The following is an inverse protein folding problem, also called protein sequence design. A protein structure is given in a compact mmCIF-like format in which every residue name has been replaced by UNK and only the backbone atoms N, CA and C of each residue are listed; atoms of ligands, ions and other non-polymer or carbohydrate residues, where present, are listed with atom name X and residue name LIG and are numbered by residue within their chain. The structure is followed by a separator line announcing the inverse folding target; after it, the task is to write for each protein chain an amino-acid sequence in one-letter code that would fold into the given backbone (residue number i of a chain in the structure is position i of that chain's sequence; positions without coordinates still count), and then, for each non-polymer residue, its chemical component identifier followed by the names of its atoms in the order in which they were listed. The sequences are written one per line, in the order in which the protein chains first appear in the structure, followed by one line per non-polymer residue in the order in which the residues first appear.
data_IF_854168401647
#
_entry.id   IF_854168401647
#
_cell.length_a   1.000
_cell.length_b   1.000
_cell.length_c   1.000
_cell.angle_alpha   90.00
_cell.angle_beta   90.00
_cell.angle_gamma   90.00
#
_symmetry.space_group_name_H-M   'P 1'
#
loop_
_entity.id
_entity.type
_entity.pdbx_description
1 polymer ?
#
# COMPACT_ATOMS: atom_id res chain seq x y z
N UNK A 1 -27.26 5.73 -23.33
CA UNK A 1 -26.17 5.54 -22.42
C UNK A 1 -27.24 4.02 -21.87
N UNK A 2 -26.14 2.95 -21.47
CA UNK A 2 -26.55 2.16 -20.55
C UNK A 2 -26.14 2.63 -19.05
N UNK A 3 -27.05 2.93 -18.40
CA UNK A 3 -27.13 3.62 -16.79
C UNK A 3 -26.51 1.92 -15.67
N UNK A 4 -24.84 2.05 -15.96
CA UNK A 4 -23.96 1.21 -15.00
C UNK A 4 -24.85 1.05 -13.62
N UNK A 5 -25.38 0.19 -13.12
CA UNK A 5 -25.66 0.16 -11.78
C UNK A 5 -24.41 -0.62 -10.85
N UNK A 6 -23.83 -0.07 -9.79
CA UNK A 6 -22.61 -0.46 -8.88
C UNK A 6 -22.50 -2.22 -8.91
N UNK A 7 -23.49 -2.93 -9.19
CA UNK A 7 -23.53 -4.33 -9.11
C UNK A 7 -23.64 -5.05 -10.51
N UNK A 8 -23.46 -4.36 -11.63
CA UNK A 8 -23.40 -4.38 -12.74
C UNK A 8 -21.72 -5.26 -13.16
N UNK A 9 -21.20 -4.86 -12.49
CA UNK A 9 -19.60 -4.79 -12.55
C UNK A 9 -18.97 -6.06 -11.80
N UNK A 10 -19.75 -6.25 -10.84
CA UNK A 10 -19.59 -7.67 -9.47
C UNK A 10 -20.65 -9.03 -9.92
N UNK A 11 -21.27 -8.67 -10.93
CA UNK A 11 -22.16 -9.56 -11.59
C UNK A 11 -21.23 -10.27 -12.91
N UNK A 12 -20.32 -10.03 -13.64
CA UNK A 12 -19.69 -9.73 -14.39
C UNK A 12 -18.39 -10.14 -14.11
N UNK A 13 -18.14 -10.71 -13.25
CA UNK A 13 -16.48 -11.02 -12.57
C UNK A 13 -16.77 -12.50 -12.21
N UNK A 14 -16.18 -13.21 -13.71
CA UNK A 14 -15.90 -14.58 -13.25
C UNK A 14 -14.08 -14.68 -12.85
N UNK A 15 -13.76 -15.28 -11.86
CA UNK A 15 -12.98 -15.68 -11.04
C UNK A 15 -12.35 -17.34 -11.24
N UNK A 16 -12.11 -18.20 -12.27
CA UNK A 16 -12.18 -19.72 -12.35
C UNK A 16 -10.52 -20.05 -12.43
N UNK A 17 -10.01 -19.29 -10.67
CA UNK A 17 -9.04 -19.83 -10.43
C UNK A 17 -8.69 -19.98 -8.89
N UNK A 18 -7.42 -20.47 -8.34
CA UNK A 18 -7.38 -20.32 -7.39
C UNK A 18 -6.47 -19.71 -6.79
N UNK A 19 -6.51 -19.32 -5.45
CA UNK A 19 -5.95 -18.23 -4.43
C UNK A 19 -5.10 -18.83 -3.73
N UNK A 20 -4.30 -19.51 -3.76
CA UNK A 20 -3.04 -19.66 -2.82
C UNK A 20 -2.69 -18.42 -2.21
N UNK A 21 -2.58 -18.52 -0.80
CA UNK A 21 -2.02 -17.59 0.35
C UNK A 21 -1.05 -18.16 0.76
N UNK A 22 0.13 -16.80 1.01
CA UNK A 22 0.93 -17.59 2.21
C UNK A 22 0.93 -18.60 3.39
N UNK A 23 1.18 -19.67 3.80
CA UNK A 23 1.21 -20.20 4.94
C UNK A 23 1.18 -19.07 6.07
N UNK A 24 1.97 -18.12 6.04
CA UNK A 24 2.85 -17.24 6.88
C UNK A 24 1.94 -15.57 7.03
N UNK A 25 0.87 -15.80 6.20
CA UNK A 25 0.17 -15.03 6.17
C UNK A 25 -0.53 -14.15 7.83
N UNK A 26 -0.86 -14.46 8.73
CA UNK A 26 -0.97 -13.82 10.07
C UNK A 26 0.69 -12.84 10.50
N UNK A 27 1.52 -13.88 10.61
CA UNK A 27 2.76 -13.04 10.62
C UNK A 27 3.22 -11.82 10.01
N UNK A 28 3.09 -12.09 8.46
CA UNK A 28 3.18 -11.03 7.28
C UNK A 28 2.28 -9.59 7.70
N UNK A 29 0.86 -9.97 8.37
CA UNK A 29 -0.14 -9.18 9.05
C UNK A 29 0.81 -8.34 10.13
N UNK A 30 0.95 -9.28 10.93
CA UNK A 30 1.62 -8.13 12.07
C UNK A 30 3.10 -7.57 11.98
N UNK A 31 3.76 -8.05 11.24
CA UNK A 31 4.95 -7.99 10.74
C UNK A 31 5.03 -6.26 9.99
N UNK A 32 3.61 -6.15 8.78
CA UNK A 32 3.37 -5.09 8.01
C UNK A 32 3.28 -4.20 9.31
N UNK A 33 1.90 -4.37 9.95
CA UNK A 33 1.28 -3.46 10.81
C UNK A 33 2.53 -3.03 12.01
N UNK A 34 3.22 -3.76 12.68
CA UNK A 34 4.55 -3.18 13.34
C UNK A 34 4.97 -2.48 12.56
N UNK A 35 5.55 -2.57 11.53
CA UNK A 35 6.53 -1.65 10.26
C UNK A 35 6.41 -0.56 10.32
N UNK A 36 4.61 0.14 9.79
CA UNK A 36 4.23 0.85 9.50
C UNK A 36 4.35 1.93 10.64
N UNK A 37 3.92 1.11 12.29
CA UNK A 37 4.30 1.84 13.48
C UNK A 37 5.45 2.36 13.47
N UNK A 38 6.41 1.18 13.53
CA UNK A 38 7.75 1.85 13.50
C UNK A 38 8.11 2.71 12.55
N UNK A 39 7.79 3.01 11.99
CA UNK A 39 8.26 3.99 10.92
C UNK A 39 7.64 5.49 10.88
N UNK A 40 6.31 5.55 11.82
CA UNK A 40 5.50 6.28 11.83
C UNK A 40 4.77 7.42 10.50
N UNK A 41 4.61 5.98 9.65
CA UNK A 41 3.87 6.41 8.31
C UNK A 41 2.58 6.32 8.38
N UNK A 42 1.36 6.92 9.39
CA UNK A 42 0.48 7.28 9.59
C UNK A 42 0.16 8.44 10.25
N UNK A 43 -0.56 9.21 10.34
CA UNK A 43 -0.84 10.85 10.94
C UNK A 43 -1.09 10.27 12.43
N UNK A 44 -2.64 9.43 12.14
CA UNK A 44 -2.97 9.34 13.77
C UNK A 44 -2.69 7.90 13.71
N UNK A 45 -3.77 7.77 15.32
CA UNK A 45 -4.85 6.25 15.24
C UNK A 45 -5.87 5.71 14.76
N UNK A 46 -6.20 7.14 14.41
CA UNK A 46 -7.54 6.78 13.24
C UNK A 46 -7.50 6.00 11.99
N UNK A 47 -6.32 6.69 11.38
CA UNK A 47 -5.79 5.98 10.21
C UNK A 47 -5.25 4.79 10.42
N UNK A 48 -4.47 4.47 11.36
CA UNK A 48 -3.94 3.05 11.82
C UNK A 48 -5.11 2.39 11.79
N UNK A 49 -6.10 2.32 12.83
CA UNK A 49 -7.34 1.61 12.55
C UNK A 49 -8.00 1.76 11.31
N UNK A 50 -8.05 2.55 10.72
CA UNK A 50 -8.23 2.32 8.80
C UNK A 50 -7.13 1.21 8.15
N UNK A 51 -6.12 1.73 8.42
CA UNK A 51 -5.71 0.50 7.72
C UNK A 51 -5.56 -1.07 7.98
N UNK A 52 -5.41 -0.92 9.18
CA UNK A 52 -5.38 -2.37 10.33
C UNK A 52 -6.78 -3.04 9.37
N UNK A 53 -7.65 -2.60 9.28
CA UNK A 53 -8.74 -2.97 8.38
C UNK A 53 -8.73 -3.49 6.78
N UNK A 54 -7.79 -3.47 6.45
CA UNK A 54 -7.64 -3.74 4.70
C UNK A 54 -6.58 -4.68 4.82
N UNK A 55 -5.90 -5.23 5.92
CA UNK A 55 -5.51 -6.26 5.99
C UNK A 55 -3.98 -6.47 4.57
N UNK A 56 -3.34 -5.34 4.97
CA UNK A 56 -2.10 -5.18 3.65
C UNK A 56 -1.02 -6.44 3.95
N UNK A 57 -0.72 -7.23 5.05
CA UNK A 57 -0.37 -8.29 4.89
C UNK A 57 -1.05 -9.80 4.11
N UNK A 58 -2.33 -9.66 4.68
CA UNK A 58 -2.98 -11.02 3.61
C UNK A 58 -3.11 -10.53 2.62
N UNK A 59 -2.94 -9.32 1.81
CA UNK A 59 -3.12 -8.91 0.81
C UNK A 59 -1.83 -9.56 -0.29
N UNK A 60 -0.81 -8.95 0.51
CA UNK A 60 0.99 -9.48 0.45
C UNK A 60 0.92 -11.13 0.12
N UNK A 61 0.74 -11.74 1.17
CA UNK A 61 0.51 -13.20 1.36
C UNK A 61 -0.27 -13.81 0.35
N UNK A 62 -1.13 -13.22 -0.40
CA UNK A 62 -1.94 -14.03 -1.64
C UNK A 62 -0.94 -13.46 -3.02
N UNK A 63 -0.41 -11.90 -2.83
CA UNK A 63 0.67 -11.83 -4.38
C UNK A 63 1.40 -12.73 -4.61
N UNK A 64 2.30 -12.81 -2.90
CA UNK A 64 3.21 -13.67 -3.19
C UNK A 64 3.47 -14.96 -2.63
N UNK A 65 2.55 -16.06 -2.60
CA UNK A 65 1.69 -17.24 -2.16
C UNK A 65 3.05 -18.69 -1.97
N UNK A 66 4.24 -18.05 -2.61
CA UNK A 66 5.40 -19.11 -2.90
C UNK A 66 6.58 -19.00 -2.41
N UNK A 67 6.54 -17.20 -2.14
CA UNK A 67 8.08 -17.08 -1.61
C UNK A 67 8.25 -16.67 0.12
N UNK A 68 8.97 -16.86 0.54
CA UNK A 68 9.37 -17.37 1.90
C UNK A 68 8.94 -15.99 2.21
N UNK A 69 8.28 -16.28 4.00
CA UNK A 69 8.01 -15.51 4.93
C UNK A 69 8.77 -14.36 4.77
N UNK A 70 10.29 -13.94 4.28
CA UNK A 70 10.64 -12.82 4.70
C UNK A 70 10.49 -11.81 3.06
N UNK A 71 10.71 -12.74 2.14
CA UNK A 71 9.99 -12.11 0.75
C UNK A 71 8.52 -11.72 0.75
N UNK A 72 7.72 -12.47 0.97
CA UNK A 72 6.43 -12.16 1.42
C UNK A 72 6.22 -10.65 1.92
N UNK A 73 6.98 -10.65 3.21
CA UNK A 73 6.86 -9.47 4.45
C UNK A 73 7.34 -8.27 3.74
N UNK A 74 8.59 -8.02 3.27
CA UNK A 74 9.12 -7.26 2.18
C UNK A 74 7.73 -6.56 0.65
N UNK A 75 7.52 -7.73 0.25
CA UNK A 75 6.26 -7.34 -0.79
C UNK A 75 4.95 -6.79 0.16
N UNK A 76 4.91 -7.46 1.03
CA UNK A 76 3.31 -6.31 1.98
C UNK A 76 3.90 -5.40 1.99
N UNK A 77 5.02 -4.96 3.21
CA UNK A 77 5.09 -3.52 3.51
C UNK A 77 5.49 -2.46 2.80
N UNK A 78 6.10 -2.96 1.42
CA UNK A 78 5.92 -2.34 -0.12
C UNK A 78 4.80 -2.02 -0.74
N UNK A 79 3.46 -3.23 -0.73
CA UNK A 79 2.54 -2.54 -0.98
C UNK A 79 1.34 -1.21 0.13
N UNK A 80 1.95 -2.00 1.16
CA UNK A 80 1.34 -1.18 2.32
C UNK A 80 1.62 0.28 2.03
N UNK A 81 3.04 0.51 2.23
CA UNK A 81 3.79 1.97 1.67
C UNK A 81 2.98 2.18 0.69
N UNK A 82 2.86 1.85 -0.64
CA UNK A 82 2.51 2.15 -2.22
C UNK A 82 0.76 3.04 -1.74
N UNK A 83 -0.33 2.20 -1.26
CA UNK A 83 -1.62 2.74 -0.84
C UNK A 83 -1.46 4.05 0.54
N UNK A 84 -0.41 3.72 1.04
CA UNK A 84 0.05 4.81 2.04
C UNK A 84 -0.13 6.38 1.23
N UNK A 85 0.98 5.86 0.35
CA UNK A 85 1.55 7.12 -0.59
C UNK A 85 0.68 7.43 -1.45
N UNK A 86 -0.57 6.96 -1.96
CA UNK A 86 -1.76 7.07 -2.82
C UNK A 86 -2.58 7.99 -1.80
N UNK A 87 -2.75 7.43 -0.65
CA UNK A 87 -3.97 8.35 0.35
C UNK A 87 -3.40 9.71 0.44
N UNK A 88 -2.01 9.87 0.97
CA UNK A 88 -1.72 11.12 0.65
C UNK A 88 -1.93 11.94 0.15
N UNK A 89 -1.26 11.59 -1.40
CA UNK A 89 -2.01 12.46 -2.59
C UNK A 89 -3.63 12.60 -3.19
N UNK A 90 -3.71 11.50 -2.81
CA UNK A 90 -5.47 11.94 -3.46
C UNK A 90 -6.75 12.25 -2.30
N UNK A 91 -5.95 12.58 -1.01
CA UNK A 91 -6.78 12.80 -0.09
C UNK A 91 -6.50 14.44 0.19
N UNK A 92 -5.23 15.01 -0.46
CA UNK A 92 -4.76 16.18 -0.28
C UNK A 92 -4.86 17.21 -1.68
N UNK A 93 -5.19 18.51 -1.35
CA UNK A 93 -5.11 18.96 -2.60
C UNK A 93 -3.77 18.87 -3.46
N UNK A 94 -2.89 18.46 -3.27
CA UNK A 94 -0.86 18.49 -4.04
C UNK A 94 -1.73 17.54 -4.99
N UNK A 95 -2.48 16.19 -4.82
CA UNK A 95 -2.53 15.22 -6.00
C UNK A 95 -3.62 15.94 -7.18
N UNK A 96 -3.56 17.32 -6.92
CA UNK A 96 -4.17 17.46 -8.12
C UNK A 96 -2.97 18.80 -8.96
N UNK A 97 -1.90 19.01 -8.34
CA UNK A 97 -0.84 20.05 -8.83
C UNK A 97 -0.10 18.94 -9.22
N UNK A 98 -0.13 18.58 -10.56
CA UNK A 98 0.91 17.99 -11.50
C UNK A 98 2.65 18.40 -11.00
N UNK A 99 3.07 19.48 -11.13
CA UNK A 99 4.75 19.71 -10.74
C UNK A 99 4.85 19.92 -8.92
N UNK A 100 4.11 19.83 -8.84
CA UNK A 100 4.31 19.25 -6.97
C UNK A 100 4.40 18.07 -6.70
N UNK A 101 3.25 17.45 -7.75
CA UNK A 101 3.44 16.12 -7.84
C UNK A 101 4.50 15.35 -8.67
N UNK A 102 5.31 16.31 -9.17
CA UNK A 102 6.49 15.26 -10.03
C UNK A 102 7.40 15.80 -8.97
N UNK A 103 7.87 16.57 -7.97
CA UNK A 103 8.57 16.96 -7.33
C UNK A 103 8.57 16.14 -6.32
N UNK A 104 7.93 15.65 -5.71
CA UNK A 104 7.39 14.69 -4.29
C UNK A 104 7.86 13.33 -5.05
N UNK A 105 7.88 12.78 -6.18
CA UNK A 105 7.63 11.50 -6.46
C UNK A 105 9.46 11.76 -6.70
N UNK A 106 9.47 12.76 -7.81
CA UNK A 106 11.22 12.71 -7.74
C UNK A 106 12.12 12.46 -6.32
N UNK A 107 11.80 12.67 -5.50
CA UNK A 107 12.20 12.96 -3.97
C UNK A 107 12.47 11.64 -3.43
N UNK A 108 11.09 10.77 -3.64
CA UNK A 108 11.17 9.07 -3.33
C UNK A 108 11.85 8.57 -3.97
N UNK A 109 11.98 8.80 -5.33
CA UNK A 109 12.73 8.37 -6.54
C UNK A 109 14.24 8.60 -5.80
N UNK A 110 14.83 9.66 -5.62
CA UNK A 110 16.38 10.06 -5.62
C UNK A 110 16.82 9.24 -4.19
N UNK A 111 15.94 9.20 -3.27
CA UNK A 111 16.18 8.01 -1.95
C UNK A 111 16.04 6.63 -2.30
N UNK A 112 15.38 6.28 -3.12
CA UNK A 112 15.55 4.70 -3.63
C UNK A 112 16.92 4.52 -4.39
N UNK A 113 17.25 5.57 -5.12
CA UNK A 113 18.36 5.62 -5.57
C UNK A 113 19.79 5.99 -4.73
N UNK A 114 19.41 6.13 -3.32
CA UNK A 114 20.45 5.82 -2.32
C UNK A 114 20.67 7.21 -1.97
N UNK A 115 20.26 8.39 -2.43
CA UNK A 115 20.52 9.69 -2.69
C UNK A 115 19.55 10.38 -1.28
N UNK A 116 20.64 11.57 -0.68
CA UNK A 116 19.84 11.89 0.44
C UNK A 116 18.54 12.58 0.46
N UNK A 117 17.88 12.85 0.78
CA UNK A 117 16.81 13.40 0.53
C UNK A 117 17.16 15.09 0.73
N UNK A 118 16.48 15.44 -1.01
CA UNK A 118 16.51 16.98 -0.99
C UNK A 118 15.98 17.93 0.11
N UNK A 119 16.20 18.52 1.29
CA UNK A 119 16.00 19.76 2.46
C UNK A 119 14.83 18.69 3.39
N UNK A 120 15.52 17.80 3.73
CA UNK A 120 15.27 17.16 5.32
C UNK A 120 15.70 18.43 6.39
N UNK A 121 14.85 19.89 6.07
CA UNK A 121 14.81 20.61 7.30
C UNK A 121 14.03 19.99 8.62
N UNK A 122 14.12 20.27 9.89
CA UNK A 122 12.89 19.67 11.01
C UNK A 122 12.17 21.03 11.08
#
# INVERSE_FOLDING_TARGET
MKTLTPWSLAARLDYPFETPASPFSDRIEQSTREWVKQFNLLPDQKTFERFCSINYGWLGARFFPYASEAQATIGAQWIAWLFTLDDEFDESAVGSQPQMLAQAFQAFVDILAGQAPANATP
#
